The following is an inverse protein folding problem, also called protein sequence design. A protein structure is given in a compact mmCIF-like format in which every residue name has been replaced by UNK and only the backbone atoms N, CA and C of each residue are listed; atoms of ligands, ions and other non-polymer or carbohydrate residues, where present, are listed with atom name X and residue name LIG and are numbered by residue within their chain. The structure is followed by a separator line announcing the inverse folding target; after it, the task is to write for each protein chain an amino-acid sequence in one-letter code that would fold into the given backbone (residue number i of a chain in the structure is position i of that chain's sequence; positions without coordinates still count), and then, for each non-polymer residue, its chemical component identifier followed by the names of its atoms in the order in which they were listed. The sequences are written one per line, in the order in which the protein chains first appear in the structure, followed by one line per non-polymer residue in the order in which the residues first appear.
data_IF_962664295414
#
_entry.id   IF_962664295414
#
_cell.length_a   1.000
_cell.length_b   1.000
_cell.length_c   1.000
_cell.angle_alpha   90.00
_cell.angle_beta   90.00
_cell.angle_gamma   90.00
#
_symmetry.space_group_name_H-M   'P 1'
#
loop_
_entity.id
_entity.type
_entity.pdbx_description
1 polymer ?
#
# COMPACT_ATOMS: atom_id res chain seq x y z
N UNK A 1 6.84 38.44 -32.53
CA UNK A 1 7.96 38.68 -32.69
C UNK A 1 8.39 39.02 -30.91
N UNK A 2 7.37 38.93 -30.15
CA UNK A 2 8.42 38.37 -28.36
C UNK A 2 8.79 36.90 -28.20
N UNK A 3 9.11 35.98 -29.16
CA UNK A 3 9.68 35.03 -28.86
C UNK A 3 11.24 34.65 -29.28
N UNK A 4 12.03 34.27 -27.92
CA UNK A 4 13.28 34.17 -28.35
C UNK A 4 13.72 32.43 -28.43
N UNK A 5 14.95 32.34 -29.24
CA UNK A 5 15.13 30.89 -28.88
C UNK A 5 15.47 30.27 -27.51
N UNK A 6 15.61 31.23 -26.80
CA UNK A 6 15.89 30.77 -25.60
C UNK A 6 14.74 30.60 -24.55
N UNK A 7 13.49 30.40 -25.42
CA UNK A 7 12.31 30.82 -24.71
C UNK A 7 11.45 28.90 -24.93
N UNK A 8 12.46 28.30 -26.23
CA UNK A 8 12.16 27.25 -26.14
C UNK A 8 12.93 25.84 -25.59
N UNK A 9 12.17 24.97 -25.44
CA UNK A 9 12.51 23.73 -24.80
C UNK A 9 13.50 23.41 -25.64
N UNK A 10 14.37 21.75 -25.02
CA UNK A 10 14.89 20.55 -26.22
C UNK A 10 14.89 19.68 -25.40
N UNK A 11 14.54 18.54 -26.82
CA UNK A 11 14.52 17.28 -26.60
C UNK A 11 15.14 16.18 -27.28
N UNK A 12 15.72 15.36 -27.05
CA UNK A 12 16.47 14.50 -27.95
C UNK A 12 15.80 13.68 -29.30
N UNK A 13 14.51 13.45 -29.16
CA UNK A 13 13.31 13.47 -30.41
C UNK A 13 12.29 13.31 -29.65
N UNK A 14 11.46 14.24 -31.41
CA UNK A 14 10.09 14.72 -30.98
C UNK A 14 9.66 14.41 -32.78
N UNK A 15 8.96 13.12 -32.25
CA UNK A 15 8.06 12.39 -33.73
C UNK A 15 6.57 12.20 -33.36
N UNK A 16 6.09 12.35 -34.65
CA UNK A 16 4.82 11.87 -34.51
C UNK A 16 4.72 10.09 -35.00
N UNK A 17 3.67 9.78 -33.72
CA UNK A 17 3.54 8.11 -34.16
C UNK A 17 2.11 7.83 -34.34
N UNK A 18 1.52 6.91 -34.98
CA UNK A 18 0.20 6.72 -35.54
C UNK A 18 0.01 5.83 -33.74
N UNK A 19 -1.13 5.96 -32.84
CA UNK A 19 -1.42 4.87 -32.00
C UNK A 19 -2.71 4.59 -32.36
N UNK A 20 -2.94 3.17 -32.75
CA UNK A 20 -4.70 2.65 -33.13
C UNK A 20 -4.83 3.41 -34.89
N UNK A 21 -5.94 4.92 -34.55
CA UNK A 21 -6.22 4.97 -35.69
C UNK A 21 -5.93 6.91 -35.66
N UNK A 22 -5.52 7.30 -34.35
CA UNK A 22 -4.93 8.64 -34.18
C UNK A 22 -2.93 8.83 -34.54
N UNK A 23 -2.58 9.91 -34.13
CA UNK A 23 -1.71 10.59 -34.83
C UNK A 23 -1.45 10.89 -33.35
N UNK A 24 -0.87 10.90 -32.83
CA UNK A 24 0.29 11.30 -31.27
C UNK A 24 1.37 11.87 -31.27
N UNK A 25 2.09 13.20 -30.86
CA UNK A 25 3.42 13.55 -30.92
C UNK A 25 4.37 13.19 -29.67
N UNK A 26 5.12 12.24 -30.05
CA UNK A 26 6.12 11.88 -28.71
C UNK A 26 7.07 12.87 -28.80
N UNK A 27 7.60 13.66 -27.52
CA UNK A 27 8.69 14.46 -27.20
C UNK A 27 9.39 13.75 -26.28
N UNK A 28 10.31 13.10 -26.55
CA UNK A 28 11.08 12.23 -25.63
C UNK A 28 13.10 12.91 -25.26
N UNK A 29 12.88 12.31 -24.25
CA UNK A 29 15.04 12.30 -23.93
C UNK A 29 15.08 14.43 -23.82
N UNK A 30 13.89 14.68 -23.29
CA UNK A 30 14.13 16.21 -22.41
C UNK A 30 15.01 16.06 -21.22
N UNK A 31 15.98 17.10 -21.02
CA UNK A 31 16.72 17.35 -20.63
C UNK A 31 16.30 17.58 -19.34
N UNK A 32 16.20 17.19 -18.11
CA UNK A 32 15.38 17.39 -16.53
C UNK A 32 14.13 17.84 -16.66
N UNK A 33 13.67 16.54 -16.91
CA UNK A 33 12.01 16.75 -17.39
C UNK A 33 11.36 17.28 -15.73
N UNK A 34 10.09 17.85 -15.74
CA UNK A 34 9.69 18.35 -14.57
C UNK A 34 7.98 17.18 -14.61
N UNK A 35 7.96 17.13 -15.44
CA UNK A 35 6.71 16.20 -15.92
C UNK A 35 7.13 15.25 -16.58
N UNK A 36 6.43 13.93 -16.85
CA UNK A 36 6.61 12.53 -17.23
C UNK A 36 5.37 12.10 -17.55
N UNK A 37 5.18 11.61 -18.84
CA UNK A 37 3.59 11.09 -19.34
C UNK A 37 3.88 9.99 -19.58
N UNK A 38 2.84 9.32 -19.05
CA UNK A 38 2.78 7.30 -18.81
C UNK A 38 1.44 7.09 -19.87
N UNK A 39 1.35 6.54 -21.08
CA UNK A 39 0.42 6.24 -22.10
C UNK A 39 -0.11 4.72 -21.39
N UNK A 40 -1.40 5.06 -20.81
CA UNK A 40 -2.41 3.58 -20.61
C UNK A 40 -3.06 3.10 -22.11
N UNK A 41 -2.76 1.97 -22.18
CA UNK A 41 -3.66 1.38 -23.55
C UNK A 41 -4.34 0.20 -22.91
N UNK A 42 -5.68 -0.24 -23.19
CA UNK A 42 -6.66 -1.06 -22.75
C UNK A 42 -8.12 -1.33 -23.69
N UNK A 43 -8.28 -2.43 -23.68
CA UNK A 43 -9.38 -3.05 -24.44
C UNK A 43 -10.29 -2.73 -24.59
N UNK A 44 -11.36 -2.23 -23.36
CA UNK A 44 -12.05 -1.48 -22.58
C UNK A 44 -11.40 0.16 -21.96
N UNK A 45 -12.73 1.30 -21.83
CA UNK A 45 -12.63 2.33 -21.41
C UNK A 45 -12.37 2.07 -19.58
N UNK A 46 -13.14 1.24 -19.45
CA UNK A 46 -13.04 0.81 -18.11
C UNK A 46 -11.56 0.31 -17.33
N UNK A 47 -10.99 -0.53 -17.97
CA UNK A 47 -9.99 -0.91 -18.04
C UNK A 47 -8.88 0.28 -17.66
N UNK A 48 -9.15 1.11 -18.80
CA UNK A 48 -8.10 2.29 -18.66
C UNK A 48 -8.22 2.97 -17.62
N UNK A 49 -9.64 3.34 -17.08
CA UNK A 49 -9.57 4.44 -15.90
C UNK A 49 -9.44 3.11 -15.05
N UNK A 50 -9.34 2.02 -14.37
CA UNK A 50 -8.80 1.30 -13.48
C UNK A 50 -7.41 0.85 -13.28
N UNK A 51 -6.55 1.23 -14.48
CA UNK A 51 -5.25 1.23 -14.58
C UNK A 51 -4.48 2.68 -14.21
N UNK A 52 -5.13 3.88 -14.57
CA UNK A 52 -4.91 4.95 -13.94
C UNK A 52 -5.01 5.55 -12.84
N UNK A 53 -5.93 4.97 -12.30
CA UNK A 53 -6.42 5.12 -10.62
C UNK A 53 -5.51 4.35 -10.08
N UNK A 54 -5.39 3.24 -10.46
CA UNK A 54 -4.23 2.11 -9.70
C UNK A 54 -2.62 2.44 -10.22
N UNK A 55 -2.51 3.23 -11.03
CA UNK A 55 -1.12 3.95 -11.09
C UNK A 55 -1.27 5.35 -10.22
N UNK A 56 -2.31 5.89 -10.32
CA UNK A 56 -2.28 7.22 -9.43
C UNK A 56 -1.59 6.78 -7.97
N UNK A 57 -2.52 5.86 -7.61
CA UNK A 57 -2.35 5.28 -6.22
C UNK A 57 -1.06 4.85 -5.85
N UNK A 58 -0.16 3.93 -6.97
CA UNK A 58 0.88 3.83 -6.82
C UNK A 58 1.78 4.80 -6.60
N UNK A 59 1.93 5.78 -7.38
CA UNK A 59 2.40 7.10 -7.22
C UNK A 59 2.60 7.71 -5.75
N UNK A 60 1.48 7.91 -5.49
CA UNK A 60 1.35 8.60 -4.11
C UNK A 60 1.80 7.38 -2.96
N UNK A 61 1.81 6.21 -2.87
CA UNK A 61 2.41 5.45 -2.02
C UNK A 61 3.75 5.70 -2.30
N UNK A 62 4.52 5.67 -3.29
CA UNK A 62 5.53 5.99 -3.06
C UNK A 62 6.25 7.58 -2.96
N UNK A 63 5.31 8.54 -3.56
CA UNK A 63 5.42 9.55 -2.89
C UNK A 63 5.60 9.97 -1.50
N UNK A 64 4.67 9.23 -0.47
CA UNK A 64 4.91 9.47 0.87
C UNK A 64 5.67 8.90 1.73
N UNK A 65 6.39 7.48 1.01
CA UNK A 65 8.01 7.28 1.43
C UNK A 65 9.15 8.38 1.06
N UNK A 66 8.86 8.86 -0.13
CA UNK A 66 9.96 9.97 -0.50
C UNK A 66 9.91 10.98 0.16
N UNK A 67 8.72 11.22 0.94
CA UNK A 67 8.10 12.69 1.94
C UNK A 67 8.50 12.22 3.34
N UNK A 68 8.17 10.79 3.98
CA UNK A 68 8.41 10.37 4.96
C UNK A 68 9.22 8.98 5.18
N UNK A 69 10.44 8.65 4.70
CA UNK A 69 11.03 7.25 4.76
C UNK A 69 10.94 6.51 5.97
N UNK A 70 9.75 5.87 6.15
CA UNK A 70 9.11 4.72 7.42
C UNK A 70 8.14 4.36 7.00
N UNK A 71 8.51 2.82 6.72
CA UNK A 71 7.54 1.74 6.61
C UNK A 71 7.08 0.77 7.62
N UNK A 72 5.88 0.21 7.37
CA UNK A 72 5.58 -0.74 8.46
C UNK A 72 5.69 -2.34 7.75
N UNK A 73 5.20 -3.39 8.50
CA UNK A 73 4.94 -4.50 7.66
C UNK A 73 3.55 -4.92 7.46
N UNK A 74 3.31 -4.94 6.33
CA UNK A 74 1.68 -5.13 5.95
C UNK A 74 0.65 -6.57 6.49
N UNK A 75 -0.36 -7.07 5.78
CA UNK A 75 -0.74 -7.47 5.56
C UNK A 75 -1.75 -7.87 7.37
N UNK A 76 -1.93 -6.93 7.58
CA UNK A 76 -2.75 -6.98 9.23
C UNK A 76 -1.77 -6.55 10.43
N UNK A 77 -0.55 -7.17 10.12
CA UNK A 77 0.69 -7.17 11.36
C UNK A 77 0.43 -5.67 12.10
N UNK A 78 0.12 -4.88 11.96
CA UNK A 78 0.17 -3.28 12.70
C UNK A 78 -0.98 -3.67 13.70
N UNK A 79 -2.09 -3.72 12.74
CA UNK A 79 -3.35 -3.84 13.55
C UNK A 79 -2.81 -4.77 14.55
N UNK A 80 -2.68 -6.12 14.58
CA UNK A 80 -2.38 -7.28 15.78
C UNK A 80 -1.34 -6.82 16.61
N UNK A 81 -0.68 -6.06 16.08
CA UNK A 81 0.56 -5.70 16.96
C UNK A 81 0.19 -4.72 18.24
N UNK A 82 -0.61 -4.02 17.15
CA UNK A 82 -1.46 -2.65 18.58
C UNK A 82 -2.70 -3.20 19.06
N UNK A 83 -3.26 -4.46 18.69
CA UNK A 83 -4.17 -4.97 19.80
C UNK A 83 -3.86 -5.65 21.02
N UNK A 84 -2.77 -6.60 20.34
CA UNK A 84 -1.68 -7.32 21.70
C UNK A 84 -1.17 -6.18 22.46
N UNK A 85 -1.04 -4.97 21.65
CA UNK A 85 0.09 -4.35 23.31
C UNK A 85 -1.17 -3.81 23.70
N UNK A 86 -2.06 -3.28 23.14
CA UNK A 86 -3.80 -2.66 23.99
C UNK A 86 -4.25 -3.68 24.87
N UNK A 87 -4.34 -4.77 24.63
CA UNK A 87 -4.32 -5.48 25.30
C UNK A 87 -3.68 -6.13 26.91
N UNK A 88 -2.22 -6.09 26.64
CA UNK A 88 -1.32 -5.89 27.77
C UNK A 88 -1.46 -4.58 28.69
N UNK A 89 -1.77 -3.70 28.29
CA UNK A 89 -2.18 -2.07 28.59
C UNK A 89 -3.20 -2.04 29.27
N UNK A 90 -4.04 -2.67 28.95
CA UNK A 90 -5.85 -2.84 29.79
C UNK A 90 -5.47 -3.18 31.09
N UNK A 91 -4.89 -4.17 31.12
CA UNK A 91 -4.44 -4.78 32.20
C UNK A 91 -3.94 -4.31 33.35
N UNK A 92 -3.68 -2.57 33.48
CA UNK A 92 -3.49 -1.82 34.04
C UNK A 92 -4.42 -0.56 34.40
N UNK A 93 -5.73 -1.06 34.29
CA UNK A 93 -7.07 -0.66 34.01
C UNK A 93 -7.76 -1.29 34.94
N UNK A 94 -8.81 -0.76 35.73
CA UNK A 94 -10.14 -1.41 36.27
C UNK A 94 -11.49 -1.33 35.97
N UNK A 95 -12.19 -1.81 35.83
CA UNK A 95 -14.15 -1.84 35.32
C UNK A 95 -13.99 -1.71 34.12
N UNK A 96 -14.73 -0.48 33.68
CA UNK A 96 -15.27 0.12 32.30
C UNK A 96 -14.07 0.38 31.56
N UNK A 97 -12.74 1.23 31.75
CA UNK A 97 -11.82 1.93 30.88
C UNK A 97 -11.32 0.73 30.53
N UNK A 98 -10.91 -0.87 31.97
CA UNK A 98 -10.29 -1.96 30.68
C UNK A 98 -11.10 -2.80 29.76
N UNK A 99 -12.57 -2.98 29.78
CA UNK A 99 -13.21 -3.51 28.88
C UNK A 99 -13.55 -2.56 27.57
N UNK A 100 -13.58 -0.64 27.94
CA UNK A 100 -13.31 -0.10 26.72
C UNK A 100 -11.80 -0.56 25.73
N UNK A 101 -11.01 -0.32 26.80
CA UNK A 101 -9.72 -0.39 25.80
C UNK A 101 -9.36 -2.13 24.95
N UNK A 102 -9.80 -3.65 25.76
CA UNK A 102 -10.22 -4.80 25.38
C UNK A 102 -10.98 -4.83 24.08
N UNK A 103 -12.45 -4.37 23.94
CA UNK A 103 -13.32 -3.72 22.84
C UNK A 103 -12.35 -3.38 22.12
N UNK A 104 -11.52 -2.27 21.90
CA UNK A 104 -11.20 -1.42 21.10
C UNK A 104 -10.06 -2.15 20.51
N UNK A 105 -9.20 -3.04 20.86
CA UNK A 105 -8.17 -3.95 20.40
C UNK A 105 -8.56 -5.05 19.78
N UNK A 106 -10.16 -5.68 20.04
CA UNK A 106 -10.72 -6.25 19.21
C UNK A 106 -10.94 -5.80 18.11
N UNK A 107 -11.56 -5.27 17.94
CA UNK A 107 -11.61 -3.66 16.74
C UNK A 107 -10.69 -3.75 15.83
N UNK A 108 -9.66 -3.73 16.08
CA UNK A 108 -8.30 -3.89 15.02
C UNK A 108 -7.82 -5.16 14.97
N UNK A 109 -8.47 -5.99 15.42
CA UNK A 109 -8.32 -7.50 14.87
C UNK A 109 -9.14 -7.87 13.62
N UNK A 110 -10.21 -7.14 13.28
CA UNK A 110 -11.06 -7.51 12.23
C UNK A 110 -10.30 -7.36 10.73
N UNK A 111 -9.52 -6.66 11.13
CA UNK A 111 -8.58 -6.06 9.41
C UNK A 111 -7.63 -7.68 8.96
N UNK A 112 -7.12 -8.45 9.87
CA UNK A 112 -5.79 -9.50 9.93
C UNK A 112 -6.98 -10.36 9.70
N UNK A 113 -8.29 -10.81 9.94
CA UNK A 113 -9.22 -11.65 10.43
C UNK A 113 -10.25 -11.96 8.72
N UNK A 114 -10.78 -10.36 7.98
CA UNK A 114 -10.98 -10.13 7.44
C UNK A 114 -10.26 -10.56 5.93
N UNK A 115 -8.77 -10.17 6.03
CA UNK A 115 -7.60 -10.59 4.80
C UNK A 115 -7.98 -12.43 5.17
N UNK A 116 -7.71 -12.91 6.27
CA UNK A 116 -7.72 -14.19 6.48
C UNK A 116 -9.02 -15.27 5.84
N UNK A 117 -9.90 -14.69 6.11
CA UNK A 117 -11.56 -15.26 6.18
C UNK A 117 -11.36 -15.18 4.28
N UNK A 118 -11.48 -14.06 3.54
CA UNK A 118 -11.09 -13.51 2.27
C UNK A 118 -9.91 -14.44 1.34
N UNK A 119 -8.97 -15.29 2.07
CA UNK A 119 -7.90 -15.95 1.50
C UNK A 119 -8.53 -17.17 1.94
N UNK A 120 -9.90 -17.71 2.91
CA UNK A 120 -10.25 -18.47 2.45
C UNK A 120 -9.76 -19.79 3.77
N UNK A 121 -8.83 -18.89 5.08
CA UNK A 121 -8.11 -19.59 5.99
C UNK A 121 -9.09 -19.68 6.92
N UNK A 122 -8.69 -20.93 8.27
CA UNK A 122 -9.86 -20.49 9.47
C UNK A 122 -10.00 -19.32 10.31
N UNK A 123 -10.71 -18.63 10.80
CA UNK A 123 -10.73 -17.67 11.65
C UNK A 123 -10.20 -17.85 13.02
N UNK A 124 -10.60 -18.86 13.47
CA UNK A 124 -10.42 -18.82 14.91
C UNK A 124 -8.75 -19.13 15.39
N UNK A 125 -8.61 -20.35 14.35
CA UNK A 125 -6.96 -20.92 14.39
C UNK A 125 -5.96 -19.78 14.01
N UNK A 126 -6.05 -18.69 12.90
CA UNK A 126 -5.63 -17.83 12.44
C UNK A 126 -5.58 -16.57 13.71
N UNK A 127 -6.72 -16.47 14.36
CA UNK A 127 -6.58 -15.43 15.25
C UNK A 127 -5.28 -16.15 16.83
N UNK A 128 -5.87 -17.57 17.04
CA UNK A 128 -4.88 -18.07 17.82
C UNK A 128 -3.60 -18.21 17.73
N UNK A 129 -3.58 -18.28 16.55
CA UNK A 129 -1.83 -18.12 15.80
C UNK A 129 -1.03 -16.73 15.64
N UNK A 130 -1.88 -15.68 15.12
CA UNK A 130 -0.98 -14.41 15.08
C UNK A 130 -1.13 -13.52 16.77
N UNK A 131 -1.72 -14.05 17.59
CA UNK A 131 -1.47 -14.05 19.43
C UNK A 131 -0.95 -14.72 20.11
N UNK A 132 -0.70 -15.78 19.47
CA UNK A 132 0.92 -16.56 20.41
C UNK A 132 2.26 -16.23 19.29
N UNK A 133 2.39 -15.95 18.08
CA UNK A 133 3.45 -15.35 17.71
C UNK A 133 3.64 -13.56 18.37
N UNK A 134 2.71 -12.87 18.53
CA UNK A 134 2.90 -11.73 18.88
C UNK A 134 3.40 -11.77 20.58
N UNK A 135 2.82 -12.89 20.79
CA UNK A 135 3.30 -12.80 22.94
C UNK A 135 4.74 -13.57 22.37
N UNK A 136 5.56 -14.31 21.60
CA UNK A 136 6.78 -14.33 21.28
C UNK A 136 7.74 -13.19 20.97
N UNK A 137 7.13 -12.07 20.78
CA UNK A 137 7.93 -10.93 20.45
C UNK A 137 7.86 -10.70 18.75
N UNK A 138 7.32 -11.60 18.07
CA UNK A 138 6.95 -11.41 16.58
C UNK A 138 6.84 -10.67 15.77
N UNK A 139 6.68 -9.22 16.40
CA UNK A 139 5.94 -7.62 15.91
C UNK A 139 5.08 -7.71 14.04
N UNK A 140 6.02 -8.38 13.51
CA UNK A 140 5.67 -8.38 11.83
C UNK A 140 4.75 -9.02 11.50
N UNK A 141 4.22 -10.33 12.63
CA UNK A 141 3.50 -11.26 11.98
C UNK A 141 2.08 -10.71 11.66
N UNK A 142 1.79 -11.34 10.58
CA UNK A 142 0.72 -10.47 9.51
C UNK A 142 -0.16 -12.00 8.62
N UNK A 143 -1.01 -11.99 7.67
CA UNK A 143 -1.49 -12.41 6.89
C UNK A 143 -0.84 -12.85 5.84
N UNK A 144 -0.39 -14.01 5.10
CA UNK A 144 0.09 -13.86 3.73
C UNK A 144 -0.93 -14.99 3.13
N UNK A 145 -1.87 -13.60 2.50
CA UNK A 145 -2.90 -14.41 1.92
C UNK A 145 -3.15 -15.42 0.69
N UNK A 146 -1.69 -14.77 0.14
CA UNK A 146 -1.20 -15.32 -1.42
C UNK A 146 -0.86 -17.01 -0.85
N UNK A 147 -0.90 -17.10 0.32
CA UNK A 147 -0.17 -18.62 0.58
C UNK A 147 -0.66 -19.35 1.79
N UNK A 148 -2.10 -18.69 2.02
CA UNK A 148 -3.21 -18.98 2.93
C UNK A 148 -2.63 -19.31 4.44
N UNK A 149 -1.72 -18.07 5.10
CA UNK A 149 -0.67 -18.34 6.36
C UNK A 149 -0.32 -17.73 6.59
N UNK A 150 -0.23 -17.52 8.10
CA UNK A 150 0.78 -16.70 8.94
C UNK A 150 1.96 -16.52 8.75
N UNK A 151 2.45 -15.71 8.59
CA UNK A 151 3.90 -15.16 7.96
C UNK A 151 4.60 -13.83 8.68
N UNK A 152 5.66 -14.04 9.30
CA UNK A 152 6.62 -12.78 9.03
C UNK A 152 6.58 -11.86 7.98
N UNK A 153 5.85 -10.83 7.39
CA UNK A 153 5.39 -10.52 6.62
C UNK A 153 6.62 -8.90 5.71
N UNK A 154 7.09 -8.90 6.75
CA UNK A 154 8.22 -7.81 6.16
C UNK A 154 9.26 -8.91 5.53
N UNK A 155 10.04 -9.82 6.22
CA UNK A 155 10.61 -10.97 5.57
C UNK A 155 10.07 -11.64 4.28
N UNK A 156 8.67 -11.18 3.71
CA UNK A 156 8.48 -11.26 2.73
C UNK A 156 7.98 -10.22 1.57
N UNK A 157 9.26 -8.94 2.38
CA UNK A 157 8.62 -7.59 1.50
C UNK A 157 7.76 -7.32 1.27
N UNK A 158 6.02 -7.41 2.18
CA UNK A 158 5.12 -6.74 2.49
C UNK A 158 5.11 -6.04 3.35
N UNK A 159 5.41 -4.60 2.47
CA UNK A 159 5.50 -3.70 3.20
C UNK A 159 4.22 -2.35 2.86
N UNK A 160 4.27 -1.70 3.99
CA UNK A 160 3.29 -0.19 3.97
C UNK A 160 3.97 0.96 4.32
N UNK A 161 3.76 1.82 3.72
CA UNK A 161 4.49 3.76 4.52
C UNK A 161 3.63 3.86 5.45
N UNK A 162 4.35 4.20 6.69
CA UNK A 162 3.51 4.61 7.89
C UNK A 162 2.64 6.23 7.57
N UNK A 163 2.95 6.83 6.31
CA UNK A 163 1.64 7.37 6.21
C UNK A 163 -0.03 7.32 6.09
N UNK A 164 -0.08 5.92 5.98
CA UNK A 164 -1.30 5.16 5.49
C UNK A 164 -1.88 4.55 6.73
#
# INVERSE_FOLDING_TARGET
DDMTPKDLGTAELVEQRKVETEKWVFIEGCKNPRAITILIRGGSQRVVDEVDRSLHDALMVVKDVIEKPAVVAGGGAPEEYLASSLRDWADRFEGREQLAIKKYAEALEIIPLTIAENAGMDPINTMVTLRAKQSQGKKWTGIDARNTRVADMYSLDIIEPVVV
#
